data_IF_101225815219
#
_entry.id   IF_101225815219
#
_cell.length_a   1.000
_cell.length_b   1.000
_cell.length_c   1.000
_cell.angle_alpha   90.00
_cell.angle_beta   90.00
_cell.angle_gamma   90.00
#
_symmetry.space_group_name_H-M   'P 1'
#
loop_
_entity.id
_entity.type
_entity.pdbx_description
1 polymer ?
#
# COMPACT_ATOMS: atom_id res chain seq x y z
N UNK A 1 10.76 13.62 -54.25
CA UNK A 1 11.16 12.78 -53.24
C UNK A 1 11.34 13.27 -51.88
N UNK A 2 12.32 13.88 -52.10
CA UNK A 2 12.74 14.79 -51.03
C UNK A 2 11.54 15.91 -50.16
N UNK A 3 11.15 16.37 -50.44
CA UNK A 3 9.91 17.18 -49.90
C UNK A 3 9.30 16.67 -49.47
N UNK A 4 8.52 15.82 -49.59
CA UNK A 4 7.29 15.05 -49.32
C UNK A 4 7.48 14.28 -47.85
N UNK A 5 9.13 13.99 -47.91
CA UNK A 5 9.61 13.47 -46.40
C UNK A 5 9.69 14.72 -45.29
N UNK A 6 10.22 15.63 -45.78
CA UNK A 6 10.82 16.83 -44.75
C UNK A 6 8.69 16.86 -44.67
N UNK A 7 7.96 17.36 -45.24
CA UNK A 7 6.87 17.70 -44.79
C UNK A 7 5.61 16.92 -44.06
N UNK A 8 6.38 15.52 -44.07
CA UNK A 8 5.71 14.35 -43.07
C UNK A 8 6.52 14.33 -41.57
N UNK A 9 7.45 14.23 -41.91
CA UNK A 9 8.81 14.88 -40.78
C UNK A 9 8.17 16.03 -39.54
N UNK A 10 7.74 17.23 -40.29
CA UNK A 10 7.13 18.54 -39.78
C UNK A 10 5.81 18.34 -39.09
N UNK A 11 4.82 17.35 -40.19
CA UNK A 11 3.58 16.92 -39.50
C UNK A 11 3.79 16.09 -38.39
N UNK A 12 4.93 14.83 -38.34
CA UNK A 12 4.89 14.08 -36.92
C UNK A 12 5.06 15.39 -35.58
N UNK A 13 6.23 15.72 -36.45
CA UNK A 13 6.72 16.86 -35.10
C UNK A 13 5.68 17.64 -34.22
N UNK A 14 4.79 18.47 -34.89
CA UNK A 14 3.41 19.05 -34.93
C UNK A 14 2.64 18.21 -34.00
N UNK A 15 2.07 16.64 -34.51
CA UNK A 15 1.34 15.90 -33.93
C UNK A 15 2.01 15.46 -32.22
N UNK A 16 3.11 15.43 -32.13
CA UNK A 16 3.52 15.21 -30.85
C UNK A 16 3.69 16.38 -29.70
N UNK A 17 3.37 17.50 -29.86
CA UNK A 17 3.33 18.87 -28.93
C UNK A 17 1.41 19.05 -28.51
N UNK A 18 0.91 18.34 -29.39
CA UNK A 18 -0.43 18.06 -28.87
C UNK A 18 -0.67 16.89 -27.57
N UNK A 19 0.37 16.24 -27.26
CA UNK A 19 0.16 15.27 -26.30
C UNK A 19 0.27 16.33 -25.22
N UNK A 20 0.00 17.13 -24.76
CA UNK A 20 0.02 17.54 -23.32
C UNK A 20 -0.67 17.12 -22.25
N UNK A 21 -0.18 16.66 -21.50
CA UNK A 21 -1.21 16.22 -20.00
C UNK A 21 -1.73 16.92 -19.65
N UNK A 22 -3.22 16.17 -20.15
CA UNK A 22 -4.81 16.69 -18.81
C UNK A 22 -3.97 15.86 -18.08
N UNK A 23 -4.04 16.79 -16.68
CA UNK A 23 -4.48 16.39 -15.34
C UNK A 23 -5.58 16.09 -15.14
N UNK A 24 -5.67 15.15 -15.16
CA UNK A 24 -6.79 14.10 -14.95
C UNK A 24 -7.63 14.04 -13.55
N UNK A 25 -8.36 14.64 -13.04
CA UNK A 25 -9.18 14.52 -12.35
C UNK A 25 -9.38 13.13 -12.18
N UNK A 26 -9.22 12.42 -11.00
CA UNK A 26 -9.31 11.15 -11.24
C UNK A 26 -10.65 11.11 -9.88
N UNK A 27 -11.75 11.23 -11.20
CA UNK A 27 -13.43 10.95 -10.49
C UNK A 27 -13.60 9.49 -10.08
N UNK A 28 -12.86 9.00 -9.02
CA UNK A 28 -12.90 7.52 -9.04
C UNK A 28 -14.12 7.40 -8.32
N UNK A 29 -15.10 7.76 -9.06
CA UNK A 29 -16.44 7.16 -9.62
C UNK A 29 -17.06 7.09 -7.72
N UNK A 30 -18.42 7.08 -7.52
CA UNK A 30 -19.26 6.55 -6.64
C UNK A 30 -18.95 4.90 -5.98
N UNK A 31 -17.79 4.63 -5.57
CA UNK A 31 -17.99 3.31 -5.33
C UNK A 31 -18.40 2.68 -3.97
N UNK A 32 -19.30 1.30 -4.68
CA UNK A 32 -20.34 0.71 -3.51
C UNK A 32 -19.46 -0.10 -2.52
N UNK A 33 -19.26 0.67 -1.40
CA UNK A 33 -18.58 0.25 -0.21
C UNK A 33 -18.67 -1.59 0.30
N UNK A 34 -20.01 -2.07 0.19
CA UNK A 34 -20.58 -2.75 0.24
C UNK A 34 -19.71 -3.79 -0.49
N UNK A 35 -19.45 -5.24 -0.12
CA UNK A 35 -18.89 -6.24 -1.02
C UNK A 35 -19.95 -7.43 -0.59
N UNK A 36 -20.33 -8.31 -1.14
CA UNK A 36 -21.31 -9.63 -1.07
C UNK A 36 -20.76 -10.73 -0.63
N UNK A 37 -19.15 -10.83 0.03
CA UNK A 37 -18.67 -11.59 0.36
C UNK A 37 -17.61 -11.33 1.22
N UNK A 38 -16.59 -12.17 1.63
CA UNK A 38 -15.68 -11.88 3.37
C UNK A 38 -14.28 -11.15 2.18
N UNK A 39 -13.41 -10.62 2.99
CA UNK A 39 -12.32 -10.32 2.40
C UNK A 39 -11.11 -10.50 1.25
N UNK A 40 -11.22 -12.36 1.95
CA UNK A 40 -10.67 -13.22 1.06
C UNK A 40 -10.75 -13.45 -0.73
N UNK A 41 -12.37 -13.63 -0.43
CA UNK A 41 -13.79 -13.39 -1.84
C UNK A 41 -13.12 -12.13 -2.92
N UNK A 42 -13.20 -10.77 -1.93
CA UNK A 42 -12.93 -9.91 -2.92
C UNK A 42 -11.19 -9.81 -3.00
N UNK A 43 -10.55 -10.40 -2.92
CA UNK A 43 -9.40 -10.56 -3.00
C UNK A 43 -8.63 -11.43 -3.82
N UNK A 44 -9.51 -12.51 -4.41
CA UNK A 44 -9.43 -13.53 -5.16
C UNK A 44 -10.17 -12.83 -5.94
N UNK A 45 -11.23 -12.56 -6.84
CA UNK A 45 -12.23 -11.75 -7.64
C UNK A 45 -11.05 -10.55 -8.32
N UNK A 46 -10.38 -9.92 -7.58
CA UNK A 46 -8.99 -9.05 -8.10
C UNK A 46 -7.62 -9.95 -8.16
N UNK A 47 -7.84 -11.54 -8.08
CA UNK A 47 -6.31 -11.74 -8.49
C UNK A 47 -5.16 -11.05 -9.00
N UNK A 48 -5.18 -10.62 -10.15
CA UNK A 48 -3.97 -9.90 -10.73
C UNK A 48 -3.77 -8.54 -10.03
N UNK A 49 -4.48 -7.46 -8.69
CA UNK A 49 -3.98 -7.41 -8.13
C UNK A 49 -2.65 -7.88 -6.54
N UNK A 50 -3.89 -8.91 -6.44
CA UNK A 50 -3.70 -9.11 -4.87
C UNK A 50 -2.62 -10.44 -5.11
N UNK A 51 -2.26 -11.43 -6.40
CA UNK A 51 -1.92 -12.73 -6.64
C UNK A 51 -0.64 -13.53 -5.48
N UNK A 52 0.16 -12.16 -5.26
CA UNK A 52 1.21 -12.84 -4.48
C UNK A 52 0.89 -12.71 -2.97
N UNK A 53 0.07 -11.37 -2.67
CA UNK A 53 -0.63 -11.54 -1.30
C UNK A 53 -1.18 -12.67 -0.70
N UNK A 54 -2.39 -13.13 -1.71
CA UNK A 54 -3.18 -14.40 -1.46
C UNK A 54 -2.36 -15.19 -1.13
N UNK A 55 -1.25 -15.95 -2.41
CA UNK A 55 -0.08 -16.54 -1.93
C UNK A 55 0.34 -16.44 -0.55
N UNK A 56 1.02 -15.22 -0.16
CA UNK A 56 1.39 -15.02 1.30
C UNK A 56 0.68 -15.30 2.45
N UNK A 57 -0.74 -14.45 2.23
CA UNK A 57 -1.26 -15.08 3.34
C UNK A 57 -1.59 -16.92 3.89
N UNK A 58 -1.54 -17.61 2.22
CA UNK A 58 -1.74 -18.61 2.47
C UNK A 58 -0.43 -19.37 3.17
N UNK A 59 0.67 -19.23 2.92
CA UNK A 59 2.14 -19.34 3.26
C UNK A 59 2.10 -18.76 4.62
N UNK A 60 1.64 -17.93 5.30
CA UNK A 60 1.51 -17.31 7.00
C UNK A 60 0.45 -18.05 7.74
N UNK A 61 0.01 -19.14 6.97
CA UNK A 61 -1.14 -19.67 7.77
C UNK A 61 -2.31 -18.63 8.05
N UNK A 62 -2.44 -17.26 7.68
CA UNK A 62 -3.82 -16.74 7.95
C UNK A 62 -5.24 -16.75 7.40
N UNK A 63 -5.33 -17.66 6.47
CA UNK A 63 -6.25 -17.57 4.74
C UNK A 63 -7.41 -17.78 6.39
N UNK A 64 -7.51 -18.34 7.73
CA UNK A 64 -8.63 -18.34 8.21
C UNK A 64 -9.31 -16.80 9.22
N UNK A 65 -7.87 -16.63 9.90
CA UNK A 65 -7.65 -15.29 10.08
C UNK A 65 -8.45 -14.40 9.27
N UNK A 66 -8.60 -13.71 7.79
CA UNK A 66 -8.51 -13.34 6.64
C UNK A 66 -10.35 -13.85 6.33
N UNK A 67 -10.48 -14.53 6.36
CA UNK A 67 -11.56 -15.10 5.39
C UNK A 67 -12.99 -15.37 6.62
N UNK A 68 -12.37 -15.41 7.73
CA UNK A 68 -13.83 -16.09 8.91
C UNK A 68 -13.57 -14.36 10.34
N UNK A 69 -12.31 -14.26 10.58
CA UNK A 69 -12.39 -13.21 11.88
C UNK A 69 -13.29 -11.72 11.41
N UNK A 70 -13.92 -11.23 12.51
CA UNK A 70 -14.19 -9.53 11.93
C UNK A 70 -12.61 -9.00 12.05
N UNK A 71 -12.43 -8.60 11.39
CA UNK A 71 -10.81 -7.69 11.17
C UNK A 71 -11.14 -6.51 10.35
N UNK A 72 -9.93 -5.13 10.73
CA UNK A 72 -9.94 -4.57 9.54
C UNK A 72 -8.70 -5.27 8.66
N UNK A 73 -8.33 -5.16 7.50
CA UNK A 73 -6.98 -5.80 6.96
C UNK A 73 -6.44 -4.60 6.00
N UNK A 74 -5.58 -3.87 5.84
CA UNK A 74 -4.55 -3.26 5.56
C UNK A 74 -3.66 -4.02 4.25
N UNK A 75 -4.45 -4.51 3.17
CA UNK A 75 -3.67 -5.27 2.34
C UNK A 75 -2.93 -4.75 1.45
N UNK A 76 -1.65 -5.01 1.59
CA UNK A 76 -0.50 -5.18 0.39
C UNK A 76 -0.82 -5.34 -0.90
N UNK A 77 -0.31 -4.66 -1.66
CA UNK A 77 -0.79 -5.39 -3.00
C UNK A 77 0.33 -6.06 -3.70
N UNK A 78 0.63 -7.27 -4.23
CA UNK A 78 0.85 -7.77 -4.94
C UNK A 78 2.67 -7.02 -5.28
N UNK A 79 2.57 -5.72 -5.78
CA UNK A 79 3.56 -5.27 -5.91
C UNK A 79 4.66 -4.54 -5.02
N UNK A 80 4.26 -4.75 -3.90
CA UNK A 80 5.05 -4.48 -2.71
C UNK A 80 5.63 -5.68 -2.39
N UNK A 81 4.83 -6.61 -2.19
CA UNK A 81 5.78 -8.24 -1.73
C UNK A 81 6.97 -8.27 -3.20
N UNK A 82 6.59 -7.97 -4.55
CA UNK A 82 7.65 -8.02 -5.13
C UNK A 82 9.06 -6.85 -5.02
N UNK A 83 8.54 -6.00 -4.69
CA UNK A 83 9.75 -4.86 -4.41
C UNK A 83 10.53 -5.63 -3.17
N UNK A 84 9.95 -6.40 -2.48
CA UNK A 84 10.62 -6.28 -0.50
C UNK A 84 11.24 -7.93 -1.12
N UNK A 85 10.76 -8.76 -2.23
CA UNK A 85 11.49 -9.96 -2.75
C UNK A 85 13.06 -9.95 -3.29
N UNK A 86 12.49 -8.96 -4.34
CA UNK A 86 13.79 -7.96 -5.55
C UNK A 86 14.70 -8.32 -4.73
N UNK A 87 14.10 -7.27 -3.27
CA UNK A 87 15.72 -5.92 -2.53
C UNK A 87 16.39 -6.96 -2.37
N UNK A 88 15.63 -8.45 -1.18
CA UNK A 88 15.97 -9.75 -0.66
C UNK A 88 17.51 -10.27 -2.03
N UNK A 89 16.55 -10.15 -2.82
CA UNK A 89 17.64 -11.08 -4.03
C UNK A 89 18.61 -9.89 -4.44
N UNK A 90 18.64 -9.09 -4.08
CA UNK A 90 19.76 -8.37 -4.02
C UNK A 90 20.87 -8.95 -3.41
N UNK A 91 20.74 -8.20 -2.24
CA UNK A 91 20.98 -8.90 -0.79
C UNK A 91 21.88 -10.44 -0.98
N UNK A 92 21.18 -11.21 -1.24
CA UNK A 92 21.55 -12.86 -1.47
C UNK A 92 22.71 -12.74 -2.61
N UNK A 93 22.05 -12.17 -3.58
CA UNK A 93 23.32 -11.83 -4.67
C UNK A 93 24.92 -11.50 -4.26
N UNK A 94 24.66 -9.98 -3.48
CA UNK A 94 25.78 -9.49 -2.74
C UNK A 94 26.70 -10.59 -1.85
N UNK A 95 26.24 -10.94 -1.32
CA UNK A 95 25.88 -12.37 0.35
C UNK A 95 26.74 -13.55 -0.31
N UNK A 96 26.77 -14.22 -2.34
CA UNK A 96 27.50 -15.18 -2.69
C UNK A 96 26.17 -16.02 -2.21
N UNK A 97 24.94 -15.73 -1.74
CA UNK A 97 23.96 -16.89 -1.68
C UNK A 97 23.00 -17.31 -2.85
N UNK A 98 22.50 -18.10 -2.85
CA UNK A 98 21.23 -18.59 -4.09
C UNK A 98 20.13 -17.54 -3.97
N UNK A 99 19.35 -16.57 -4.75
CA UNK A 99 17.93 -16.04 -4.99
C UNK A 99 16.66 -16.69 -4.76
N UNK A 100 16.69 -16.47 -4.36
CA UNK A 100 14.83 -16.86 -4.00
C UNK A 100 14.00 -16.63 -5.57
N UNK A 101 13.36 -17.49 -5.88
CA UNK A 101 12.45 -17.74 -7.06
C UNK A 101 11.18 -17.92 -6.78
N UNK A 102 10.84 -18.47 -5.76
CA UNK A 102 9.60 -18.47 -5.14
C UNK A 102 9.07 -18.77 -3.96
N UNK A 103 8.04 -17.76 -3.35
CA UNK A 103 7.31 -17.52 -1.81
C UNK A 103 7.43 -18.57 -1.57
N UNK A 104 7.32 -19.53 -1.04
CA UNK A 104 7.61 -20.76 -0.35
C UNK A 104 9.04 -21.19 0.03
N UNK A 105 10.17 -20.34 -0.39
CA UNK A 105 11.17 -20.74 0.06
C UNK A 105 11.88 -19.97 1.01
N UNK A 106 10.80 -18.76 1.53
CA UNK A 106 10.94 -18.17 2.64
C UNK A 106 9.90 -18.67 3.82
N UNK A 107 10.03 -18.77 4.76
CA UNK A 107 9.49 -19.82 5.95
C UNK A 107 8.28 -19.11 5.67
N UNK A 108 7.01 -19.53 6.33
CA UNK A 108 5.59 -19.64 6.93
C UNK A 108 5.86 -18.59 7.77
N UNK A 109 6.81 -18.68 9.03
CA UNK A 109 6.72 -17.86 10.00
C UNK A 109 7.25 -15.84 9.94
N UNK A 110 7.98 -16.36 9.15
CA UNK A 110 8.19 -14.63 8.49
C UNK A 110 7.58 -14.05 7.80
N UNK A 111 6.18 -14.86 6.90
CA UNK A 111 5.51 -14.45 6.54
C UNK A 111 4.07 -13.80 7.29
N UNK A 112 4.01 -14.89 8.33
CA UNK A 112 2.94 -14.79 9.41
C UNK A 112 3.84 -13.51 10.22
N UNK A 113 4.47 -13.38 10.56
CA UNK A 113 5.23 -12.54 11.53
C UNK A 113 4.83 -10.66 10.56
N UNK A 114 5.41 -10.61 9.96
CA UNK A 114 5.24 -9.47 9.34
C UNK A 114 3.59 -9.02 8.51
N UNK A 115 3.06 -10.36 8.34
CA UNK A 115 1.56 -9.54 7.17
C UNK A 115 0.90 -9.88 8.43
N UNK A 116 0.75 -10.43 9.67
CA UNK A 116 -0.01 -9.84 10.70
C UNK A 116 0.13 -8.51 11.01
N UNK A 117 1.22 -8.01 11.06
CA UNK A 117 1.64 -5.93 11.20
C UNK A 117 0.66 -4.93 10.29
N UNK A 118 -0.32 -5.93 9.54
CA UNK A 118 -1.50 -5.27 8.42
C UNK A 118 -2.80 -5.74 8.94
N UNK A 119 -3.04 -6.71 10.42
CA UNK A 119 -3.92 -6.69 10.83
C UNK A 119 -4.71 -6.44 11.62
N UNK A 120 -5.68 -6.00 11.86
CA UNK A 120 -6.13 -5.37 12.73
C UNK A 120 -7.48 -6.01 13.39
N UNK A 121 -7.72 -6.20 14.97
CA UNK A 121 -9.26 -6.40 14.96
C UNK A 121 -9.84 -5.55 15.61
N UNK A 122 -11.48 -6.08 14.66
CA UNK A 122 -12.82 -5.37 14.30
C UNK A 122 -12.92 -4.43 13.40
N UNK A 123 -14.01 -4.00 13.13
CA UNK A 123 -13.99 -3.37 11.75
C UNK A 123 -14.28 -1.58 12.03
N UNK A 124 -13.06 -1.12 11.63
CA UNK A 124 -12.57 0.07 11.70
C UNK A 124 -12.50 0.66 10.25
N UNK A 125 -13.79 1.58 9.88
CA UNK A 125 -13.85 2.23 8.87
C UNK A 125 -12.99 3.50 8.75
N UNK A 126 -13.04 4.13 7.71
CA UNK A 126 -12.22 6.07 7.11
C UNK A 126 -12.48 6.38 8.44
N UNK A 127 -14.10 6.69 8.72
CA UNK A 127 -14.68 7.63 9.09
C UNK A 127 -14.23 7.37 10.94
N UNK A 128 -13.60 5.95 11.28
CA UNK A 128 -13.77 5.66 13.11
C UNK A 128 -12.16 5.60 12.81
N UNK A 129 -11.41 6.38 12.16
CA UNK A 129 -9.98 7.37 12.24
C UNK A 129 -9.69 8.22 12.97
N UNK A 130 -8.83 9.26 13.26
CA UNK A 130 -9.02 10.66 13.72
C UNK A 130 -8.70 11.32 13.21
N UNK A 131 -8.16 12.35 12.41
CA UNK A 131 -7.38 13.32 11.93
C UNK A 131 -5.72 13.02 12.09
N UNK A 132 -5.22 13.08 11.27
CA UNK A 132 -3.50 12.70 11.81
C UNK A 132 -3.44 14.09 10.33
N UNK A 133 -2.29 15.23 11.22
CA UNK A 133 -1.27 16.39 9.85
C UNK A 133 0.23 16.10 10.45
N UNK A 134 0.67 15.86 9.57
CA UNK A 134 2.29 15.84 9.71
C UNK A 134 2.77 16.95 10.23
N UNK A 135 2.25 18.20 9.63
CA UNK A 135 2.87 19.63 9.88
C UNK A 135 2.51 20.16 11.56
N UNK A 136 0.90 19.59 12.00
CA UNK A 136 0.59 19.98 13.40
C UNK A 136 0.02 18.63 13.97
N UNK A 137 1.16 17.45 14.41
CA UNK A 137 1.43 16.80 14.79
C UNK A 137 0.65 16.39 16.34
N UNK A 138 1.13 17.88 17.04
CA UNK A 138 0.72 17.78 18.53
C UNK A 138 -0.69 18.61 18.74
N UNK A 139 -1.66 18.39 17.34
CA UNK A 139 -2.85 18.71 17.53
C UNK A 139 -3.54 17.48 16.41
N UNK A 140 -3.03 16.99 15.58
CA UNK A 140 -3.43 15.80 14.95
C UNK A 140 -2.64 14.61 15.23
N UNK A 141 -2.24 13.67 16.38
CA UNK A 141 -1.24 13.30 15.52
C UNK A 141 -1.57 11.20 15.26
N UNK A 142 -2.97 11.23 14.87
CA UNK A 142 -3.26 10.49 14.98
C UNK A 142 -3.53 9.39 15.82
N UNK A 143 -3.98 8.17 15.53
CA UNK A 143 -4.00 7.16 16.65
C UNK A 143 -3.30 5.89 16.71
N UNK A 144 -2.46 5.17 18.08
CA UNK A 144 -2.08 3.90 18.03
C UNK A 144 -2.97 3.14 17.77
N UNK A 145 -2.72 1.74 16.94
CA UNK A 145 -3.75 0.71 17.07
C UNK A 145 -2.81 -0.44 17.27
N UNK A 146 -2.87 -1.93 17.92
CA UNK A 146 -2.39 -2.84 18.29
C UNK A 146 -2.74 -3.85 16.82
N UNK A 147 -1.72 -4.18 16.23
CA UNK A 147 -2.15 -4.77 15.21
C UNK A 147 -1.80 -6.39 15.54
N UNK A 148 -2.15 -7.61 14.83
CA UNK A 148 -2.52 -8.43 15.37
C UNK A 148 -1.28 -9.59 15.90
N UNK A 149 0.04 -8.91 15.27
CA UNK A 149 1.11 -9.15 15.81
C UNK A 149 1.85 -8.91 16.73
N UNK A 150 0.76 -7.75 17.86
CA UNK A 150 0.98 -7.15 19.42
C UNK A 150 2.17 -5.77 19.11
N UNK A 151 2.33 -5.78 17.45
CA UNK A 151 2.51 -4.95 17.29
C UNK A 151 1.74 -3.36 17.38
N UNK A 152 2.25 -1.62 17.99
CA UNK A 152 1.41 -1.26 17.52
C UNK A 152 1.66 0.11 16.26
N UNK A 153 0.92 0.03 16.13
CA UNK A 153 0.85 1.20 14.43
C UNK A 153 0.30 2.34 14.84
N UNK A 154 0.76 3.48 13.90
CA UNK A 154 -0.08 4.99 14.05
C UNK A 154 -0.89 4.78 12.98
N UNK A 155 -2.31 4.91 13.03
CA UNK A 155 -3.12 5.45 11.74
C UNK A 155 -4.19 6.79 11.83
N UNK A 156 -4.50 7.18 10.94
CA UNK A 156 -5.06 8.88 10.58
C UNK A 156 -5.24 9.16 9.18
N UNK A 157 -6.15 10.06 9.68
CA UNK A 157 -6.31 10.53 8.34
C UNK A 157 -6.00 11.83 8.27
N UNK A 158 -5.41 11.54 6.70
CA UNK A 158 -4.84 13.47 6.55
C UNK A 158 -6.17 13.91 5.82
N UNK A 159 -6.46 15.16 6.38
CA UNK A 159 -7.11 15.78 5.59
C UNK A 159 -6.88 16.90 4.43
N UNK A 160 -6.66 16.80 3.46
CA UNK A 160 -6.31 17.52 2.54
C UNK A 160 -7.04 19.41 1.97
N UNK A 161 -6.22 20.02 1.38
CA UNK A 161 -6.73 21.76 1.65
C UNK A 161 -7.47 21.46 0.35
N UNK A 162 -9.14 21.89 0.13
CA UNK A 162 -9.49 22.54 -1.17
C UNK A 162 -8.79 23.20 -1.73
N UNK A 163 -8.22 23.25 -3.47
CA UNK A 163 -7.06 24.41 -3.85
C UNK A 163 -8.18 24.54 -4.70
N UNK A 164 -8.55 25.87 -5.15
CA UNK A 164 -8.67 26.34 -6.60
C UNK A 164 -7.13 27.07 -7.45
N UNK A 165 -7.75 26.55 -8.81
CA UNK A 165 -6.04 26.87 -9.36
C UNK A 165 -6.78 27.63 -10.46
N UNK A 166 -6.14 28.40 -11.05
CA UNK A 166 -5.80 29.38 -12.13
C UNK A 166 -5.69 28.44 -13.70
N UNK A 167 -6.05 28.67 -14.73
CA UNK A 167 -5.72 28.16 -15.75
C UNK A 167 -4.33 27.33 -15.91
N UNK A 168 -3.94 28.96 -15.56
CA UNK A 168 -2.29 28.55 -15.17
C UNK A 168 -1.46 28.02 -14.26
N UNK A 169 -2.21 27.54 -13.65
CA UNK A 169 -1.63 26.55 -12.74
C UNK A 169 -1.73 26.77 -11.12
N UNK A 170 -1.90 28.67 -10.80
CA UNK A 170 -1.84 29.65 -10.23
C UNK A 170 -3.25 29.04 -8.84
N UNK A 171 -2.32 29.22 -7.35
CA UNK A 171 -3.11 29.10 -6.55
C UNK A 171 -4.35 30.04 -6.13
N UNK A 172 -5.58 30.25 -6.94
CA UNK A 172 -6.97 31.39 -6.45
C UNK A 172 -7.37 31.19 -5.34
N UNK A 173 -7.48 30.23 -4.19
CA UNK A 173 -8.45 29.96 -3.35
C UNK A 173 -7.84 28.63 -2.38
N UNK A 174 -7.18 28.88 -1.11
CA UNK A 174 -7.16 27.70 -0.56
C UNK A 174 -8.00 27.77 0.86
N UNK A 175 -8.51 26.41 1.43
CA UNK A 175 -9.28 25.86 2.13
C UNK A 175 -8.66 25.16 2.95
N UNK A 176 -8.57 25.40 4.12
CA UNK A 176 -7.91 24.02 4.91
C UNK A 176 -8.65 23.13 5.53
N UNK A 177 -8.44 21.89 5.20
CA UNK A 177 -8.88 20.73 5.69
C UNK A 177 -10.07 20.65 5.03
N UNK A 178 -10.69 20.99 4.07
CA UNK A 178 -11.69 20.86 3.19
C UNK A 178 -11.64 19.97 2.11
N UNK A 179 -10.55 19.83 1.97
CA UNK A 179 -10.07 18.94 0.63
C UNK A 179 -10.63 17.15 0.65
N UNK A 180 -10.00 16.28 0.05
CA UNK A 180 -10.27 15.33 -0.27
C UNK A 180 -9.37 14.30 1.60
N UNK A 181 -10.33 13.21 1.72
CA UNK A 181 -9.41 12.59 3.21
C UNK A 181 -8.86 11.28 2.78
N UNK A 182 -7.31 11.13 2.73
CA UNK A 182 -6.89 10.69 2.99
C UNK A 182 -6.04 9.20 4.07
N UNK A 183 -6.80 8.06 4.42
CA UNK A 183 -6.12 6.93 5.23
C UNK A 183 -4.55 6.93 4.87
N UNK A 184 -4.14 6.56 6.31
CA UNK A 184 -2.71 6.34 6.26
C UNK A 184 -2.78 5.70 7.42
N UNK A 185 -1.36 4.33 7.04
CA UNK A 185 -1.53 3.14 8.22
C UNK A 185 0.21 3.44 8.38
N UNK A 186 1.05 4.01 9.27
CA UNK A 186 2.51 4.20 9.74
C UNK A 186 2.87 3.14 10.81
N UNK A 187 4.10 3.01 10.11
CA UNK A 187 5.32 2.29 11.10
C UNK A 187 6.19 3.16 11.79
N UNK A 188 5.48 2.47 12.86
CA UNK A 188 6.26 3.21 14.43
C UNK A 188 7.86 2.31 14.36
N UNK A 189 8.70 3.04 13.82
CA UNK A 189 10.18 2.66 13.67
C UNK A 189 11.00 2.64 15.49
N UNK A 190 10.49 3.52 16.42
CA UNK A 190 11.44 3.80 17.16
C UNK A 190 9.85 4.28 18.56
N UNK A 191 9.10 2.89 19.06
CA UNK A 191 8.28 2.49 20.09
C UNK A 191 8.31 4.01 21.12
N UNK A 192 9.91 3.97 21.65
CA UNK A 192 9.87 5.02 22.83
C UNK A 192 9.83 6.49 22.00
N UNK A 193 10.28 6.46 20.87
CA UNK A 193 9.71 8.23 20.30
C UNK A 193 8.19 7.85 19.12
N UNK A 194 7.74 7.60 19.46
CA UNK A 194 6.18 6.97 18.37
C UNK A 194 5.72 8.23 17.44
N UNK A 195 6.68 9.52 17.25
CA UNK A 195 6.28 10.44 16.84
C UNK A 195 7.39 11.20 15.76
N UNK A 196 8.43 10.55 15.67
CA UNK A 196 9.66 10.06 15.71
C UNK A 196 9.51 9.16 13.94
N UNK A 197 10.12 9.95 12.83
CA UNK A 197 10.59 9.14 11.47
C UNK A 197 9.63 8.05 11.14
N UNK A 198 8.41 8.20 11.59
CA UNK A 198 7.12 7.46 11.14
C UNK A 198 7.07 7.08 9.67
N UNK A 199 7.23 5.21 9.43
CA UNK A 199 7.19 5.09 8.01
C UNK A 199 5.70 5.03 7.22
N UNK A 200 5.04 6.69 6.99
CA UNK A 200 3.79 6.82 6.22
C UNK A 200 3.55 5.97 4.83
N UNK A 201 2.50 5.03 4.94
CA UNK A 201 1.96 4.66 3.92
C UNK A 201 0.57 5.19 3.34
N UNK A 202 0.23 5.64 1.99
CA UNK A 202 -1.12 6.16 1.70
C UNK A 202 -1.79 4.83 1.27
N UNK A 203 -3.05 4.95 2.12
CA UNK A 203 -4.04 4.01 1.37
C UNK A 203 -4.39 4.49 0.00
N UNK A 204 -4.55 3.36 -0.99
CA UNK A 204 -5.03 3.70 -2.75
C UNK A 204 -6.80 3.88 -2.35
N UNK A 205 -7.18 2.89 -1.60
CA UNK A 205 -8.77 2.46 -1.81
C UNK A 205 -9.10 2.18 -0.08
N UNK A 206 -9.32 2.81 0.42
CA UNK A 206 -10.05 2.32 1.78
C UNK A 206 -11.41 2.49 2.01
N UNK A 207 -12.25 1.60 3.00
CA UNK A 207 -13.44 1.13 3.57
C UNK A 207 -14.14 0.48 2.43
N UNK A 208 -13.73 -0.99 1.53
CA UNK A 208 -14.42 -1.89 1.36
C UNK A 208 -15.19 -2.54 2.45
N UNK A 209 -15.87 -3.00 2.53
CA UNK A 209 -16.89 -3.31 3.62
C UNK A 209 -17.42 -4.60 3.15
N UNK A 210 -16.61 -5.90 3.06
CA UNK A 210 -16.93 -7.12 2.99
C UNK A 210 -17.63 -7.83 4.52
N UNK A 211 -18.09 -8.65 4.21
CA UNK A 211 -19.41 -9.39 5.54
C UNK A 211 -18.38 -9.50 6.70
N UNK A 212 -17.62 -9.97 6.35
CA UNK A 212 -16.53 -10.02 7.98
C UNK A 212 -15.40 -9.11 8.40
N UNK A 213 -15.72 -7.89 7.85
CA UNK A 213 -14.63 -6.54 8.53
C UNK A 213 -14.87 -5.19 7.25
N UNK A 214 -13.29 -4.95 7.35
CA UNK A 214 -13.23 -3.83 6.31
C UNK A 214 -11.36 -4.01 5.60
N UNK A 215 -11.96 -4.15 4.70
CA UNK A 215 -10.59 -3.94 3.62
C UNK A 215 -9.89 -2.47 3.12
N UNK A 216 -8.76 -1.96 3.76
CA UNK A 216 -7.66 -0.84 3.14
C UNK A 216 -6.63 -1.52 2.26
N UNK A 217 -6.67 -1.05 0.75
CA UNK A 217 -5.52 -1.16 0.06
C UNK A 217 -4.49 -0.12 0.66
N UNK A 218 -3.24 -0.72 0.87
CA UNK A 218 -1.88 0.05 0.57
C UNK A 218 -1.58 0.44 -0.70
N UNK A 219 -1.20 1.75 -0.96
CA UNK A 219 -0.82 2.08 -2.13
C UNK A 219 0.52 1.36 -2.55
N UNK A 220 0.44 0.75 -3.69
CA UNK A 220 1.51 -0.31 -4.60
C UNK A 220 3.04 0.69 -4.63
N UNK A 221 2.59 1.91 -5.12
CA UNK A 221 4.04 2.80 -5.32
C UNK A 221 4.99 3.25 -4.03
N UNK A 222 4.51 3.56 -2.72
CA UNK A 222 4.20 4.29 -1.92
C UNK A 222 4.93 3.11 -0.70
N UNK A 223 4.85 1.97 -0.63
CA UNK A 223 4.48 0.43 0.06
C UNK A 223 5.72 -0.66 -0.58
N UNK A 224 6.68 -0.62 0.22
CA UNK A 224 7.40 -2.42 0.50
C UNK A 224 6.69 -2.92 1.64
N UNK A 225 6.75 -4.54 1.24
CA UNK A 225 6.03 -5.29 2.27
C UNK A 225 7.12 -5.33 3.26
N UNK A 226 6.53 -5.62 4.52
CA UNK A 226 7.32 -5.11 5.98
C UNK A 226 7.52 -3.69 6.13
N UNK A 227 6.99 -2.69 5.58
CA UNK A 227 7.18 -1.36 6.27
C UNK A 227 8.81 -0.91 5.93
N UNK A 228 9.23 -1.93 6.68
CA UNK A 228 10.87 -1.74 6.96
C UNK A 228 11.29 -3.24 6.20
N UNK A 229 11.76 -2.74 4.62
CA UNK A 229 12.46 -4.03 3.68
C UNK A 229 13.79 -4.77 4.81
N UNK A 230 14.52 -3.73 5.26
CA UNK A 230 15.83 -4.52 6.02
C UNK A 230 15.30 -5.40 6.77
N UNK A 231 13.91 -5.20 7.60
CA UNK A 231 13.56 -5.84 8.62
C UNK A 231 13.31 -7.26 8.40
N UNK A 232 12.46 -7.21 6.98
CA UNK A 232 11.62 -8.51 6.23
C UNK A 232 13.08 -9.20 5.78
N UNK A 233 14.38 -8.73 4.90
CA UNK A 233 15.15 -9.61 4.79
C UNK A 233 15.86 -9.73 5.88
N UNK A 234 16.36 -9.34 7.35
CA UNK A 234 16.78 -9.96 8.44
C UNK A 234 16.31 -10.87 8.93
N UNK A 235 14.44 -10.91 9.09
CA UNK A 235 14.18 -12.08 9.25
C UNK A 235 13.67 -13.59 8.05
N UNK A 236 13.87 -13.13 7.35
CA UNK A 236 14.11 -14.00 5.74
C UNK A 236 15.47 -14.93 6.24
N UNK A 237 16.43 -14.10 5.88
CA UNK A 237 17.76 -14.63 5.92
C UNK A 237 18.10 -15.52 7.45
N UNK A 238 17.54 -14.76 8.68
CA UNK A 238 17.66 -15.34 10.06
C UNK A 238 16.84 -16.80 10.23
N UNK A 239 15.80 -17.05 9.42
CA UNK A 239 15.41 -17.84 9.70
C UNK A 239 15.40 -18.92 8.16
N UNK A 240 16.34 -18.70 7.47
CA UNK A 240 17.32 -19.43 6.68
C UNK A 240 15.97 -19.90 5.17
N UNK A 241 16.82 -20.03 4.58
CA UNK A 241 15.90 -19.87 2.80
C UNK A 241 15.64 -21.52 2.52
N UNK A 242 14.42 -22.10 2.30
CA UNK A 242 14.48 -23.22 1.96
C UNK A 242 14.97 -23.40 0.18
N UNK A 243 15.47 -24.66 0.24
CA UNK A 243 15.61 -25.04 -1.20
C UNK A 243 14.71 -24.72 -2.23
N UNK A 244 14.72 -24.75 -3.91
CA UNK A 244 13.74 -24.22 -4.84
C UNK A 244 13.62 -25.66 -4.63
N UNK A 245 12.28 -25.95 -4.61
CA UNK A 245 11.27 -26.91 -5.02
C UNK A 245 10.71 -27.44 -6.33
N UNK A 246 11.13 -28.47 -7.12
CA UNK A 246 10.98 -28.36 -8.46
C UNK A 246 10.30 -27.92 -9.16
#
# INVERSE_FOLDING_TARGET
MKNYKRMLFSLICVLSVLTGCKKYYMETGVHEAKYNGNIMQYMEEKKPFFDSTLTVIKLAGLADVISKENITFFAPPSGSIFKSIRRLNIELRVTGKDTVSQLSQIKPEVWKNILSQYIFKGANRLKDYPQRDTLSYLAFPGQGYTSYSGRIMNVGVIFNDAVVLSDKGEVLSRVAYAGYRQLYLAYIPDLSNPQVSLVNIPIATSDIQPTNGVLHVLNKFKHNFGFNTNVFIEQAISAGINPRTP
#
